data_IF_698232125746
#
_entry.id   IF_698232125746
#
_cell.length_a   1.000
_cell.length_b   1.000
_cell.length_c   1.000
_cell.angle_alpha   90.00
_cell.angle_beta   90.00
_cell.angle_gamma   90.00
#
_symmetry.space_group_name_H-M   'P 1'
#
loop_
_entity.id
_entity.type
_entity.pdbx_description
1 polymer ?
#
# COMPACT_ATOMS: atom_id res chain seq x y z
N UNK A 1 -18.72 -21.21 -43.29
CA UNK A 1 -18.69 -20.26 -42.12
C UNK A 1 -17.78 -21.56 -41.41
N UNK A 2 -16.40 -21.36 -40.42
CA UNK A 2 -15.62 -21.62 -39.45
C UNK A 2 -16.16 -22.12 -37.96
N UNK A 3 -16.27 -22.99 -37.44
CA UNK A 3 -16.96 -23.41 -35.90
C UNK A 3 -15.99 -24.03 -35.37
N UNK A 4 -16.04 -23.77 -33.99
CA UNK A 4 -15.24 -24.27 -32.81
C UNK A 4 -15.24 -26.11 -32.72
N UNK A 5 -14.29 -27.31 -32.87
CA UNK A 5 -14.65 -28.09 -32.47
C UNK A 5 -15.37 -27.97 -31.21
N UNK A 6 -15.01 -27.88 -30.13
CA UNK A 6 -15.20 -27.70 -28.94
C UNK A 6 -16.59 -27.25 -28.44
N UNK A 7 -16.91 -26.06 -28.51
CA UNK A 7 -17.85 -25.39 -28.14
C UNK A 7 -19.05 -24.93 -29.34
N UNK A 8 -18.64 -25.19 -30.55
CA UNK A 8 -19.70 -25.22 -31.62
C UNK A 8 -19.87 -23.68 -31.95
N UNK A 9 -19.60 -22.83 -30.98
CA UNK A 9 -19.38 -21.31 -31.88
C UNK A 9 -18.49 -20.78 -33.16
N UNK A 10 -19.33 -19.84 -33.25
CA UNK A 10 -18.05 -19.44 -34.98
C UNK A 10 -16.83 -18.88 -34.56
N UNK A 11 -16.15 -18.83 -35.73
CA UNK A 11 -14.72 -18.37 -35.39
C UNK A 11 -14.54 -17.09 -36.90
N UNK A 12 -15.43 -17.40 -37.35
CA UNK A 12 -15.69 -15.84 -38.27
C UNK A 12 -17.11 -15.53 -38.51
N UNK A 13 -17.06 -14.04 -38.71
CA UNK A 13 -18.12 -13.35 -38.92
C UNK A 13 -18.06 -12.48 -39.94
N UNK A 14 -19.48 -12.12 -40.65
CA UNK A 14 -19.26 -11.12 -41.46
C UNK A 14 -19.08 -10.00 -41.10
N UNK A 15 -18.07 -8.94 -42.16
CA UNK A 15 -18.31 -7.46 -41.90
C UNK A 15 -19.75 -6.58 -42.20
N UNK A 16 -19.95 -5.88 -40.96
CA UNK A 16 -21.27 -4.96 -41.17
C UNK A 16 -21.28 -4.61 -42.50
N UNK A 17 -22.79 -4.52 -42.64
CA UNK A 17 -23.80 -3.84 -43.47
C UNK A 17 -22.69 -4.57 -44.75
N UNK A 18 -22.54 -5.56 -45.05
CA UNK A 18 -22.09 -6.54 -46.03
C UNK A 18 -21.10 -5.77 -47.15
N UNK A 19 -20.05 -5.31 -46.62
CA UNK A 19 -18.98 -4.45 -47.28
C UNK A 19 -17.71 -5.91 -47.15
N UNK A 20 -17.32 -5.52 -48.70
CA UNK A 20 -16.27 -6.54 -48.97
C UNK A 20 -15.44 -5.63 -49.02
N UNK A 21 -14.28 -6.19 -48.34
CA UNK A 21 -12.84 -5.59 -48.44
C UNK A 21 -11.91 -6.98 -49.20
N UNK A 22 -11.37 -6.00 -50.48
CA UNK A 22 -10.67 -6.85 -51.52
C UNK A 22 -11.09 -8.17 -51.39
N UNK A 23 -12.33 -8.48 -51.79
CA UNK A 23 -13.64 -9.49 -52.11
C UNK A 23 -13.24 -10.56 -50.91
N UNK A 24 -12.79 -10.11 -49.43
CA UNK A 24 -12.76 -11.01 -48.66
C UNK A 24 -14.30 -10.33 -47.59
N UNK A 25 -15.35 -11.05 -47.22
CA UNK A 25 -16.62 -10.46 -46.73
C UNK A 25 -16.96 -10.75 -45.58
N UNK A 26 -15.66 -11.90 -45.18
CA UNK A 26 -15.48 -12.33 -43.52
C UNK A 26 -14.22 -11.94 -42.97
N UNK A 27 -14.39 -12.34 -41.98
CA UNK A 27 -12.93 -11.79 -40.69
C UNK A 27 -13.24 -12.83 -39.24
N UNK A 28 -12.29 -13.31 -38.94
CA UNK A 28 -11.89 -14.03 -37.81
C UNK A 28 -12.57 -13.56 -36.97
N UNK A 29 -13.29 -14.30 -36.03
CA UNK A 29 -13.76 -13.77 -34.21
C UNK A 29 -13.37 -15.03 -33.46
N UNK A 30 -13.08 -14.48 -32.28
CA UNK A 30 -13.20 -15.95 -31.26
C UNK A 30 -14.53 -16.25 -30.76
N UNK A 31 -14.15 -18.12 -30.75
CA UNK A 31 -14.86 -18.46 -30.02
C UNK A 31 -15.22 -18.72 -28.74
N UNK A 32 -16.31 -18.98 -28.25
CA UNK A 32 -16.23 -19.01 -27.20
C UNK A 32 -15.02 -19.55 -26.01
N UNK A 33 -14.74 -20.51 -26.44
CA UNK A 33 -13.53 -21.33 -25.45
C UNK A 33 -12.59 -20.35 -25.31
N UNK A 34 -11.82 -19.83 -26.70
CA UNK A 34 -10.64 -18.94 -26.68
C UNK A 34 -11.42 -17.55 -26.06
N UNK A 35 -12.44 -17.32 -25.87
CA UNK A 35 -12.67 -15.74 -25.27
C UNK A 35 -12.74 -16.47 -23.90
N UNK A 36 -13.22 -17.51 -23.18
CA UNK A 36 -13.34 -17.78 -22.08
C UNK A 36 -11.96 -17.77 -21.45
N UNK A 37 -10.55 -18.80 -22.47
CA UNK A 37 -9.60 -18.91 -21.41
C UNK A 37 -8.57 -17.51 -22.01
N UNK A 38 -8.88 -16.59 -22.71
CA UNK A 38 -8.46 -15.33 -22.64
C UNK A 38 -8.56 -14.73 -21.28
N UNK A 39 -10.21 -14.60 -21.19
CA UNK A 39 -10.28 -13.92 -19.63
C UNK A 39 -10.00 -14.50 -18.59
N UNK A 40 -9.86 -15.77 -18.80
CA UNK A 40 -8.97 -16.70 -17.32
C UNK A 40 -7.50 -16.04 -17.68
N UNK A 41 -6.61 -16.15 -18.77
CA UNK A 41 -5.69 -15.85 -18.84
C UNK A 41 -5.41 -13.93 -18.02
N UNK A 42 -6.56 -13.18 -18.90
CA UNK A 42 -5.93 -12.00 -18.20
C UNK A 42 -6.72 -11.77 -16.86
N UNK A 43 -7.42 -12.61 -16.14
CA UNK A 43 -7.50 -12.74 -14.34
C UNK A 43 -6.27 -13.34 -13.74
N UNK A 44 -5.39 -14.59 -14.51
CA UNK A 44 -4.81 -14.51 -13.64
C UNK A 44 -3.28 -13.83 -13.86
N UNK A 45 -3.09 -13.24 -15.12
CA UNK A 45 -2.37 -11.92 -15.03
C UNK A 45 -2.34 -10.90 -13.95
N UNK A 46 -3.54 -10.72 -14.02
CA UNK A 46 -4.14 -9.42 -12.98
C UNK A 46 -3.82 -9.88 -11.77
N UNK A 47 -3.97 -11.17 -11.67
CA UNK A 47 -3.77 -11.35 -9.65
C UNK A 47 -2.55 -11.36 -9.69
N UNK A 48 -1.92 -11.99 -10.55
CA UNK A 48 -0.35 -12.10 -10.27
C UNK A 48 0.25 -10.73 -10.29
N UNK A 49 0.19 -9.96 -10.84
CA UNK A 49 0.83 -8.71 -10.79
C UNK A 49 0.47 -7.83 -9.51
N UNK A 50 -1.45 -8.37 -9.51
CA UNK A 50 -1.68 -7.69 -8.06
C UNK A 50 -0.74 -8.41 -6.56
N UNK A 51 -0.24 -9.44 -6.46
CA UNK A 51 0.16 -10.05 -5.95
C UNK A 51 1.65 -9.95 -5.89
N UNK A 52 2.40 -9.63 -6.91
CA UNK A 52 3.49 -8.95 -7.07
C UNK A 52 3.76 -7.66 -6.53
N UNK A 53 2.95 -6.84 -6.45
CA UNK A 53 3.09 -5.55 -6.49
C UNK A 53 2.46 -5.40 -4.77
N UNK A 54 1.78 -5.87 -4.46
CA UNK A 54 1.58 -6.16 -2.72
C UNK A 54 3.02 -6.38 -2.17
N UNK A 55 3.38 -7.50 -2.61
CA UNK A 55 4.69 -8.12 -1.83
C UNK A 55 5.98 -7.17 -2.13
N UNK A 56 5.55 -5.96 -3.22
CA UNK A 56 6.68 -4.63 -2.92
C UNK A 56 6.29 -3.62 -2.19
N UNK A 57 5.27 -3.68 -1.85
CA UNK A 57 4.86 -2.58 -1.35
C UNK A 57 5.08 -3.50 0.46
N UNK A 58 4.88 -4.19 0.54
CA UNK A 58 5.56 -4.79 1.82
C UNK A 58 6.89 -5.48 2.48
N UNK A 59 7.44 -5.44 1.07
CA UNK A 59 8.78 -5.48 1.09
C UNK A 59 9.54 -3.75 1.52
N UNK A 60 8.75 -2.88 1.01
CA UNK A 60 9.44 -1.50 1.11
C UNK A 60 8.94 -0.77 2.24
N UNK A 61 7.65 -1.60 2.72
CA UNK A 61 7.45 -0.75 4.15
C UNK A 61 7.93 -1.47 5.63
N UNK A 62 8.34 -2.83 5.19
CA UNK A 62 9.02 -3.13 6.09
C UNK A 62 10.52 -3.63 6.25
N UNK A 63 11.16 -3.02 5.40
CA UNK A 63 12.70 -3.20 5.13
C UNK A 63 13.68 -3.24 6.29
N UNK A 64 13.18 -2.40 7.51
CA UNK A 64 14.55 -2.19 8.12
C UNK A 64 13.54 -2.64 9.89
N UNK A 65 12.14 -3.61 9.51
CA UNK A 65 11.82 -4.51 10.70
C UNK A 65 10.62 -5.59 10.78
N UNK A 66 10.85 -6.91 11.43
CA UNK A 66 10.03 -7.65 10.92
C UNK A 66 8.44 -7.74 11.51
N UNK A 67 8.31 -6.72 10.44
CA UNK A 67 6.63 -6.29 10.67
C UNK A 67 5.74 -7.55 9.96
N UNK A 68 6.02 -8.08 8.73
CA UNK A 68 5.84 -8.51 7.46
C UNK A 68 4.42 -9.80 7.95
N UNK A 69 4.36 -9.58 9.31
CA UNK A 69 3.71 -10.95 9.85
C UNK A 69 2.48 -10.62 10.43
N UNK A 70 2.73 -9.19 10.94
CA UNK A 70 1.47 -8.74 12.20
C UNK A 70 0.32 -8.53 11.36
N UNK A 71 -0.50 -8.67 12.29
CA UNK A 71 -1.64 -9.08 11.71
C UNK A 71 -2.95 -8.85 12.84
N UNK A 72 -4.29 -8.07 12.93
CA UNK A 72 -5.23 -7.84 13.69
C UNK A 72 -5.20 -9.88 14.66
N UNK A 73 -5.85 -10.46 13.73
CA UNK A 73 -6.24 -11.69 14.12
C UNK A 73 -5.47 -12.67 15.07
N UNK A 74 -3.90 -12.50 14.93
CA UNK A 74 -3.00 -12.90 16.19
C UNK A 74 -3.22 -12.25 17.39
N UNK A 75 -4.04 -11.41 17.74
CA UNK A 75 -4.06 -10.76 19.28
C UNK A 75 -5.03 -11.50 19.68
N UNK A 76 -4.63 -12.70 20.48
CA UNK A 76 -5.49 -13.71 21.12
C UNK A 76 -6.37 -12.63 22.09
N UNK A 77 -6.49 -11.83 22.25
CA UNK A 77 -7.77 -10.74 22.84
C UNK A 77 -7.61 -9.34 22.08
N UNK A 78 -8.70 -8.81 21.28
CA UNK A 78 -8.78 -7.90 20.87
C UNK A 78 -9.35 -7.02 22.07
N UNK A 79 -8.46 -6.07 22.72
CA UNK A 79 -8.67 -4.96 23.24
C UNK A 79 -9.43 -3.88 22.60
N UNK A 80 -9.75 -3.30 23.56
CA UNK A 80 -10.42 -1.20 23.02
C UNK A 80 -9.82 -0.70 22.42
N UNK A 81 -8.70 -0.26 22.60
CA UNK A 81 -7.65 0.35 21.92
C UNK A 81 -7.62 -0.32 20.30
N UNK A 82 -6.80 -1.91 20.23
CA UNK A 82 -7.24 -2.25 19.40
C UNK A 82 -8.10 -2.58 18.10
N UNK A 83 -9.40 -2.66 18.54
CA UNK A 83 -10.40 -2.57 18.32
C UNK A 83 -10.62 -1.37 17.04
N UNK A 84 -9.99 -0.16 17.95
CA UNK A 84 -10.50 1.07 17.33
C UNK A 84 -9.24 1.20 16.13
N UNK A 85 -8.27 0.71 16.44
CA UNK A 85 -7.17 0.45 15.00
C UNK A 85 -7.32 -0.06 14.24
N UNK A 86 -8.51 -1.61 14.44
CA UNK A 86 -8.41 -2.09 13.10
C UNK A 86 -9.68 -1.59 13.08
N UNK A 87 -10.82 -0.63 13.21
CA UNK A 87 -11.34 0.19 12.66
C UNK A 87 -11.29 1.03 11.82
N UNK A 88 -10.29 1.65 12.34
CA UNK A 88 -9.54 2.47 11.51
C UNK A 88 -8.95 2.19 10.24
N UNK A 89 -7.85 0.81 9.92
CA UNK A 89 -7.74 0.11 9.05
C UNK A 89 -8.45 -0.43 8.47
N UNK A 90 -9.81 -0.57 8.50
CA UNK A 90 -11.08 -0.97 7.72
C UNK A 90 -11.88 -0.05 7.31
N UNK A 91 -11.83 0.98 7.70
CA UNK A 91 -11.99 2.52 6.69
C UNK A 91 -11.47 3.46 6.12
N UNK A 92 -10.28 2.71 6.10
CA UNK A 92 -8.84 3.58 5.57
C UNK A 92 -9.40 4.55 4.49
N UNK A 93 -10.20 3.90 3.31
CA UNK A 93 -10.62 5.11 2.23
C UNK A 93 -11.27 6.13 2.60
N UNK A 94 -12.15 6.15 3.41
CA UNK A 94 -12.71 7.44 4.20
C UNK A 94 -11.40 8.05 4.80
N UNK A 95 -10.20 7.48 6.01
CA UNK A 95 -9.45 7.91 6.87
C UNK A 95 -8.68 8.71 6.07
N UNK A 96 -8.21 8.17 4.49
CA UNK A 96 -7.40 8.70 3.56
C UNK A 96 -8.13 9.93 3.11
N UNK A 97 -9.37 10.14 2.00
CA UNK A 97 -9.71 11.23 2.12
C UNK A 97 -9.67 12.07 2.63
N UNK A 98 -10.10 11.87 4.02
CA UNK A 98 -10.14 13.39 5.28
C UNK A 98 -9.07 13.35 5.82
N UNK A 99 -7.84 13.10 5.27
CA UNK A 99 -6.61 12.80 5.54
C UNK A 99 -6.88 12.69 7.30
N UNK A 100 -7.26 11.51 7.98
CA UNK A 100 -7.29 11.20 9.48
C UNK A 100 -6.05 10.36 9.58
N UNK A 101 -5.22 10.78 10.33
CA UNK A 101 -3.93 10.16 11.52
C UNK A 101 -4.33 9.80 12.30
N UNK A 102 -3.41 8.87 12.57
CA UNK A 102 -3.61 8.12 14.36
C UNK A 102 -2.43 8.53 15.09
N UNK A 103 -2.30 9.24 16.60
CA UNK A 103 -1.50 8.78 17.73
C UNK A 103 -1.75 7.72 18.61
N UNK A 104 -0.95 6.47 18.77
CA UNK A 104 -0.62 5.76 19.76
C UNK A 104 0.23 6.24 20.47
N UNK A 105 -0.14 6.31 21.77
CA UNK A 105 0.39 6.69 23.45
C UNK A 105 0.48 5.35 24.36
N UNK A 106 0.87 4.96 25.30
CA UNK A 106 0.46 4.49 26.29
C UNK A 106 2.15 3.90 26.97
N UNK A 107 2.11 3.00 28.19
CA UNK A 107 3.64 2.35 28.45
C UNK A 107 4.49 2.09 27.47
N UNK A 108 5.57 1.78 28.32
CA UNK A 108 6.44 0.43 27.10
C UNK A 108 6.12 -0.55 26.96
N UNK A 109 5.93 -1.45 26.00
CA UNK A 109 5.86 -2.73 25.80
C UNK A 109 4.35 -3.03 25.73
N UNK A 110 3.12 -2.17 25.13
CA UNK A 110 1.65 -1.91 25.04
C UNK A 110 1.30 -2.54 24.38
N UNK A 111 2.04 -2.74 22.67
CA UNK A 111 2.18 -3.31 21.46
C UNK A 111 1.56 -2.10 20.76
N UNK A 112 1.99 -1.16 20.96
CA UNK A 112 1.67 0.21 19.42
C UNK A 112 2.22 -0.09 17.94
N UNK A 113 3.54 -0.48 18.46
CA UNK A 113 4.30 -0.40 17.00
C UNK A 113 3.88 -1.69 16.17
N UNK A 114 3.01 -2.60 17.01
CA UNK A 114 2.43 -3.71 16.85
C UNK A 114 1.25 -3.45 16.04
N UNK A 115 0.47 -2.31 16.76
CA UNK A 115 -1.37 -2.47 16.33
C UNK A 115 -0.78 -1.26 14.98
N UNK A 116 0.49 -0.32 14.60
CA UNK A 116 0.47 0.10 13.56
C UNK A 116 0.88 -0.58 12.77
N UNK A 117 1.83 -2.12 12.45
CA UNK A 117 2.10 -2.50 11.75
C UNK A 117 1.08 -3.42 10.86
N UNK A 118 0.04 -3.82 12.28
CA UNK A 118 -1.00 -4.42 11.91
C UNK A 118 -1.92 -3.53 10.81
N UNK A 119 -2.02 -2.64 11.36
CA UNK A 119 -2.70 -1.12 10.38
C UNK A 119 -2.10 -1.40 8.74
N UNK A 120 -0.59 -1.43 8.84
CA UNK A 120 -0.26 -1.03 7.73
C UNK A 120 0.43 -2.46 6.61
N UNK A 121 0.08 -3.54 7.01
CA UNK A 121 -0.29 -4.83 6.24
C UNK A 121 -1.84 -4.88 5.95
N UNK A 122 -2.78 -4.23 6.34
CA UNK A 122 -4.00 -4.41 6.53
C UNK A 122 -4.32 -3.58 5.13
N UNK A 123 -3.70 -2.36 4.97
CA UNK A 123 -3.95 -1.59 4.26
C UNK A 123 -3.19 -1.74 3.27
N UNK A 124 -2.27 -2.27 2.88
CA UNK A 124 -0.97 -2.97 1.94
C UNK A 124 -1.69 -3.88 1.05
N UNK A 125 -2.37 -4.81 1.69
CA UNK A 125 -3.56 -5.68 0.62
C UNK A 125 -4.57 -5.43 0.27
N UNK A 126 -4.60 -3.68 0.45
CA UNK A 126 -5.61 -2.94 -0.71
C UNK A 126 -4.59 -2.03 -1.60
N UNK A 127 -3.36 -2.31 -1.80
CA UNK A 127 -2.37 -1.92 -2.35
C UNK A 127 -2.12 -0.66 -2.27
N UNK A 128 -1.69 -0.06 -1.01
CA UNK A 128 -1.89 1.14 -0.34
C UNK A 128 -0.38 1.14 0.16
N UNK A 129 0.34 2.15 -0.28
CA UNK A 129 1.71 2.23 0.05
C UNK A 129 2.01 3.12 1.12
N UNK A 130 3.23 1.93 1.64
CA UNK A 130 3.04 2.39 3.28
C UNK A 130 4.51 2.80 3.51
N UNK A 131 5.13 4.06 4.05
CA UNK A 131 6.70 3.95 4.94
C UNK A 131 6.05 3.53 6.32
N UNK A 132 6.81 2.63 7.11
CA UNK A 132 6.97 2.17 8.19
C UNK A 132 8.57 2.50 8.65
N UNK A 133 8.85 3.73 9.44
CA UNK A 133 10.30 4.10 10.32
C UNK A 133 10.49 4.58 11.98
N UNK A 134 11.69 4.21 12.53
CA UNK A 134 11.83 4.34 13.69
C UNK A 134 11.79 5.55 13.50
N UNK A 135 11.55 6.54 14.23
CA UNK A 135 12.14 7.93 14.47
C UNK A 135 13.50 8.69 14.69
N UNK A 136 13.84 7.18 15.55
CA UNK A 136 15.15 7.26 15.90
C UNK A 136 16.11 7.10 14.39
N UNK A 137 15.95 6.68 13.05
CA UNK A 137 16.30 6.52 12.22
C UNK A 137 16.20 7.24 11.18
N UNK A 138 14.96 7.81 11.20
CA UNK A 138 15.38 9.26 10.61
C UNK A 138 16.04 10.31 11.16
N UNK A 139 16.11 10.68 12.39
CA UNK A 139 17.32 11.62 12.71
C UNK A 139 18.74 11.07 12.51
N UNK A 140 18.79 9.51 12.48
CA UNK A 140 20.19 9.20 11.97
C UNK A 140 21.06 9.57 10.45
N UNK A 141 19.81 9.27 10.08
CA UNK A 141 19.86 9.14 8.18
C UNK A 141 20.04 10.53 7.91
N UNK A 142 19.37 11.32 8.60
CA UNK A 142 19.62 13.22 8.53
C UNK A 142 20.70 13.64 9.22
N UNK A 143 21.39 13.50 9.97
CA UNK A 143 22.49 13.53 10.00
C UNK A 143 23.79 13.50 9.27
N UNK A 144 23.65 12.44 8.59
CA UNK A 144 24.43 12.07 7.01
C UNK A 144 24.25 12.11 6.32
N UNK A 145 23.31 13.14 5.89
CA UNK A 145 22.94 13.86 4.83
C UNK A 145 22.51 15.09 4.86
N UNK A 146 23.26 15.63 3.04
CA UNK A 146 23.00 17.11 3.05
C UNK A 146 23.20 17.38 1.64
N UNK A 147 22.24 18.76 1.57
CA UNK A 147 21.68 19.10 0.10
C UNK A 147 20.76 18.04 -0.66
N UNK A 148 21.11 17.51 -1.93
CA UNK A 148 19.87 16.93 -2.47
C UNK A 148 19.79 15.79 -2.09
N UNK A 149 21.11 14.98 -1.33
CA UNK A 149 20.44 13.92 -0.62
C UNK A 149 19.83 13.96 0.42
N UNK A 150 19.41 14.93 1.58
CA UNK A 150 18.77 15.25 2.61
C UNK A 150 17.04 15.14 1.89
N UNK A 151 17.06 15.78 0.70
CA UNK A 151 15.84 16.29 0.11
C UNK A 151 15.51 15.05 -0.97
N UNK A 152 15.81 14.43 -1.41
CA UNK A 152 15.85 13.32 -1.85
C UNK A 152 15.51 12.08 -1.34
N UNK A 153 15.65 12.01 0.65
CA UNK A 153 15.47 11.16 1.34
C UNK A 153 13.93 12.18 2.10
N UNK A 154 13.87 13.09 2.25
CA UNK A 154 12.77 13.33 2.78
C UNK A 154 11.99 13.73 1.26
N UNK A 155 11.45 13.25 0.25
CA UNK A 155 10.36 13.15 -1.03
C UNK A 155 10.23 11.75 -0.80
N UNK A 156 10.99 10.75 -0.58
CA UNK A 156 11.16 9.33 -0.58
C UNK A 156 10.39 9.03 1.13
N UNK A 157 10.50 10.03 2.04
CA UNK A 157 9.54 9.59 2.71
C UNK A 157 7.86 10.12 2.47
N UNK A 158 7.53 11.14 2.36
CA UNK A 158 6.39 11.68 1.85
C UNK A 158 6.14 11.16 0.62
N UNK A 159 6.51 10.14 -0.12
CA UNK A 159 5.33 9.86 -1.09
C UNK A 159 4.57 8.54 -0.99
N UNK A 160 5.00 7.62 0.11
CA UNK A 160 3.68 7.11 0.73
C UNK A 160 2.37 7.80 1.18
N UNK A 161 1.39 7.01 0.80
CA UNK A 161 -0.05 7.48 1.35
C UNK A 161 -0.32 7.30 2.87
N UNK A 162 0.12 6.34 3.32
CA UNK A 162 0.61 6.16 4.94
C UNK A 162 2.04 6.64 5.49
N UNK A 163 2.18 7.12 6.34
CA UNK A 163 3.62 7.42 7.00
C UNK A 163 3.61 6.93 8.29
N UNK A 164 3.77 6.20 8.65
CA UNK A 164 4.04 5.51 9.87
C UNK A 164 5.87 5.80 10.83
N UNK A 165 5.71 6.72 11.90
CA UNK A 165 6.74 7.46 12.53
C UNK A 165 6.78 6.42 13.65
N UNK A 166 7.05 5.63 13.80
CA UNK A 166 7.34 4.37 15.49
C UNK A 166 8.46 5.16 16.45
N UNK A 167 7.93 5.03 17.69
CA UNK A 167 8.36 5.54 18.94
C UNK A 167 9.11 6.78 18.95
N UNK A 168 8.01 8.09 18.63
CA UNK A 168 8.29 9.09 18.84
C UNK A 168 8.63 9.44 20.64
N UNK A 169 9.60 10.53 20.39
CA UNK A 169 10.43 10.14 21.92
C UNK A 169 11.25 9.93 22.26
N UNK A 170 11.89 8.61 21.43
CA UNK A 170 12.79 7.89 21.60
C UNK A 170 14.15 8.48 21.19
N UNK A 171 13.88 9.47 20.23
CA UNK A 171 14.73 10.22 19.79
C UNK A 171 16.32 10.55 20.75
N UNK A 172 17.51 10.74 20.60
CA UNK A 172 18.25 11.88 21.34
C UNK A 172 17.97 12.83 21.42
N UNK A 173 17.24 13.35 22.32
CA UNK A 173 17.29 14.81 23.63
C UNK A 173 17.61 16.19 23.22
N UNK A 174 18.20 15.82 21.72
CA UNK A 174 18.79 17.25 21.17
C UNK A 174 18.12 18.00 20.56
N UNK A 175 18.69 19.31 20.59
CA UNK A 175 17.61 20.31 19.43
C UNK A 175 17.80 19.74 18.15
N UNK A 176 18.80 19.48 17.29
CA UNK A 176 18.73 18.96 16.09
C UNK A 176 17.67 18.06 15.79
N UNK A 177 17.63 16.77 16.97
CA UNK A 177 17.01 15.52 16.60
C UNK A 177 15.26 16.20 16.94
N UNK A 178 14.95 17.36 17.41
CA UNK A 178 13.17 17.64 17.40
C UNK A 178 13.27 18.51 16.20
N UNK A 179 14.26 19.18 15.48
CA UNK A 179 13.81 20.27 14.51
C UNK A 179 13.83 18.84 12.99
N UNK A 180 14.67 17.74 13.40
CA UNK A 180 14.32 16.59 11.91
C UNK A 180 13.17 16.61 12.51
N UNK A 181 12.48 15.57 13.23
CA UNK A 181 11.28 15.18 13.50
C UNK A 181 9.94 16.67 13.28
N UNK A 182 10.22 17.46 13.76
CA UNK A 182 9.45 18.15 13.41
C UNK A 182 9.14 19.00 12.00
N UNK A 183 10.69 18.84 10.80
CA UNK A 183 10.57 18.99 9.54
C UNK A 183 9.62 18.17 8.65
N UNK A 184 9.91 16.71 8.96
CA UNK A 184 9.06 15.65 8.36
C UNK A 184 7.51 15.81 8.94
N UNK A 185 7.41 15.98 10.43
CA UNK A 185 5.70 16.13 10.63
C UNK A 185 5.34 17.05 10.29
N UNK A 186 5.90 18.55 9.65
CA UNK A 186 5.43 19.59 9.15
C UNK A 186 4.95 19.81 7.72
N UNK A 187 6.44 18.88 6.59
CA UNK A 187 5.77 18.48 5.46
C UNK A 187 5.26 17.49 5.05
N UNK A 188 4.34 16.41 6.18
CA UNK A 188 3.60 15.48 5.79
C UNK A 188 2.42 15.99 5.90
N UNK A 189 2.11 17.11 7.30
CA UNK A 189 1.11 17.62 7.22
C UNK A 189 0.71 18.54 5.84
N UNK A 190 1.57 19.50 5.51
CA UNK A 190 1.43 20.43 3.99
C UNK A 190 1.33 19.13 2.88
N UNK A 191 1.56 17.67 3.01
CA UNK A 191 1.43 17.31 1.79
C UNK A 191 -0.38 16.30 2.05
N UNK A 192 -1.21 16.82 2.63
CA UNK A 192 -2.53 16.38 3.05
C UNK A 192 -2.71 15.02 2.94
N UNK A 193 -1.32 13.73 3.34
CA UNK A 193 -1.34 12.38 3.22
C UNK A 193 -1.64 12.02 5.08
N UNK A 194 -2.50 11.27 5.02
CA UNK A 194 -2.42 10.71 6.56
C UNK A 194 -1.00 10.10 6.76
N UNK A 195 -0.87 10.44 8.42
CA UNK A 195 0.02 9.53 9.50
C UNK A 195 -0.41 9.07 10.61
N UNK A 196 0.64 8.14 10.93
CA UNK A 196 0.35 7.34 12.04
C UNK A 196 1.52 7.70 12.81
N UNK A 197 1.10 7.99 14.68
CA UNK A 197 2.64 8.17 15.14
C UNK A 197 2.02 7.36 16.24
N UNK A 198 3.64 6.48 16.54
CA UNK A 198 3.50 5.75 18.07
C UNK A 198 4.42 6.45 19.03
N UNK A 199 3.92 6.69 20.46
CA UNK A 199 5.12 7.73 21.18
C UNK A 199 4.60 7.07 22.12
N UNK A 200 5.93 6.92 23.57
CA UNK A 200 5.86 6.32 25.01
C UNK A 200 5.30 7.56 25.93
N UNK A 201 4.44 7.13 26.79
CA UNK A 201 3.90 8.15 28.08
C UNK A 201 4.97 8.38 28.97
N UNK A 202 5.35 9.47 28.51
CA UNK A 202 6.52 9.76 30.32
C UNK A 202 5.52 9.97 31.63
#
# INVERSE_FOLDING_TARGET
MLYCGKCHTPKEAFFQNGISFNGINKHPTECRCAAEWRKEEETREREYKRKSYIESLRMEAFRDIPANFWCFDRAGVLTTPLQTVRNYADHWEEMQKNNIGLVLFGNVGTGKSYAAGCVANAVIDRMVSVGFIAVADIVNRIQGLWGDDRDCFMRSLMRHDLLILDDLGAERNTSYGKECVFDVINRRCLSGKPMIVTTIFH
#
